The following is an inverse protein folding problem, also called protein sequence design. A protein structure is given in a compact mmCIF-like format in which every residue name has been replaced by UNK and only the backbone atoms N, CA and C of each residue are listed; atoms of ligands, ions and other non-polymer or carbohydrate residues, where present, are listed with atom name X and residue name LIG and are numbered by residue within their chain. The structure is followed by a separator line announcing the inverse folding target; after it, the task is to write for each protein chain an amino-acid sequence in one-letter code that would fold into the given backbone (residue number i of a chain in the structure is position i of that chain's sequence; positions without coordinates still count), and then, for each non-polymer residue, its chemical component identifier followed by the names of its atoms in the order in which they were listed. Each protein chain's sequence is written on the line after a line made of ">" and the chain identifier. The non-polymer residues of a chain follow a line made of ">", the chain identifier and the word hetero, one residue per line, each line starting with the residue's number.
data_IF_855433126669
#
_entry.id   IF_855433126669
#
_cell.length_a   1.000
_cell.length_b   1.000
_cell.length_c   1.000
_cell.angle_alpha   90.00
_cell.angle_beta   90.00
_cell.angle_gamma   90.00
#
_symmetry.space_group_name_H-M   'P 1'
#
loop_
_entity.id
_entity.type
_entity.pdbx_description
1 polymer ?
#
# COMPACT_ATOMS: atom_id res chain seq x y z
N UNK A 1 19.55 -3.37 -19.27
CA UNK A 1 18.20 -3.55 -20.11
C UNK A 1 16.80 -3.79 -19.31
N UNK A 2 17.21 -4.77 -18.16
CA UNK A 2 16.64 -5.39 -17.40
C UNK A 2 16.43 -4.19 -16.07
N UNK A 3 17.25 -3.46 -15.61
CA UNK A 3 17.26 -2.46 -14.36
C UNK A 3 16.90 -1.25 -14.89
N UNK A 4 16.08 -0.72 -15.87
CA UNK A 4 14.99 0.29 -16.01
C UNK A 4 13.66 -0.78 -16.38
N UNK A 5 13.24 -1.66 -16.48
CA UNK A 5 12.10 -2.39 -15.95
C UNK A 5 11.49 -2.43 -14.49
N UNK A 6 12.73 -2.17 -14.07
CA UNK A 6 12.22 -2.97 -12.36
C UNK A 6 12.01 -1.29 -11.92
N UNK A 7 12.40 -0.07 -12.40
CA UNK A 7 12.62 0.98 -12.09
C UNK A 7 10.96 1.78 -11.43
N UNK A 8 9.98 0.59 -12.73
CA UNK A 8 8.66 1.30 -12.76
C UNK A 8 7.94 0.90 -11.73
N UNK A 9 8.07 -0.51 -10.70
CA UNK A 9 7.70 -0.81 -9.46
C UNK A 9 8.35 -0.11 -8.44
N UNK A 10 9.91 0.40 -8.42
CA UNK A 10 10.30 0.85 -7.44
C UNK A 10 9.93 2.29 -7.22
N UNK A 11 9.94 2.74 -8.08
CA UNK A 11 9.69 4.02 -7.14
C UNK A 11 7.47 4.35 -6.83
N UNK A 12 6.81 3.79 -7.54
CA UNK A 12 5.30 3.63 -7.03
C UNK A 12 5.94 2.95 -5.24
N UNK A 13 6.62 1.99 -5.00
CA UNK A 13 6.84 1.42 -3.98
C UNK A 13 7.06 2.26 -2.79
N UNK A 14 8.75 2.41 -2.90
CA UNK A 14 9.23 4.19 -2.19
C UNK A 14 8.18 4.57 -1.78
N UNK A 15 7.52 5.21 -2.53
CA UNK A 15 5.88 6.20 -2.79
C UNK A 15 5.48 6.06 -2.02
N UNK A 16 4.84 4.64 -1.89
CA UNK A 16 3.41 3.89 -0.73
C UNK A 16 4.26 3.64 0.10
N UNK A 17 5.48 3.03 0.44
CA UNK A 17 6.21 2.65 1.74
C UNK A 17 6.58 4.02 2.45
N UNK A 18 6.70 4.81 1.41
CA UNK A 18 7.61 6.12 2.55
C UNK A 18 5.80 6.74 3.39
N UNK A 19 4.68 6.82 2.64
CA UNK A 19 3.25 7.02 3.07
C UNK A 19 2.85 5.72 4.40
N UNK A 20 3.17 5.00 4.39
CA UNK A 20 3.04 3.46 5.26
C UNK A 20 3.95 4.07 6.63
N UNK A 21 5.42 4.34 6.61
CA UNK A 21 6.48 4.68 7.53
C UNK A 21 5.61 6.10 8.30
N UNK A 22 5.54 7.19 7.47
CA UNK A 22 4.54 8.44 7.91
C UNK A 22 3.54 8.29 8.90
N UNK A 23 2.26 7.32 8.22
CA UNK A 23 1.24 6.78 8.88
C UNK A 23 1.30 6.25 9.89
N UNK A 24 2.69 5.37 10.18
CA UNK A 24 2.74 4.29 11.63
C UNK A 24 3.67 5.42 12.46
N UNK A 25 4.06 6.40 11.94
CA UNK A 25 4.81 7.30 13.06
C UNK A 25 3.80 8.37 13.56
N UNK A 26 3.09 9.37 12.76
CA UNK A 26 1.36 9.78 13.22
C UNK A 26 0.95 9.02 14.35
N UNK A 27 0.31 7.72 13.63
CA UNK A 27 -0.65 6.90 14.97
C UNK A 27 0.67 6.86 16.27
N UNK A 28 1.72 6.93 15.98
CA UNK A 28 2.24 6.17 17.15
C UNK A 28 2.91 7.47 18.03
N UNK A 29 2.32 8.71 17.67
CA UNK A 29 2.74 9.91 18.16
C UNK A 29 1.47 10.31 18.87
N UNK A 30 0.28 10.44 18.00
CA UNK A 30 -1.15 10.48 18.38
C UNK A 30 -2.15 9.50 19.45
N UNK A 31 -1.76 8.30 19.31
CA UNK A 31 -2.65 7.15 19.93
C UNK A 31 -1.82 7.58 21.59
N UNK A 32 -1.12 7.67 21.59
CA UNK A 32 -0.06 8.07 22.96
C UNK A 32 -0.88 8.82 23.59
N UNK A 33 -1.69 9.72 23.22
CA UNK A 33 -2.34 11.14 24.08
C UNK A 33 -3.57 10.66 23.68
N UNK A 34 -4.11 10.65 22.79
CA UNK A 34 -5.47 10.24 22.55
C UNK A 34 -5.60 8.83 21.80
N UNK A 35 -6.14 7.36 22.35
CA UNK A 35 -6.60 6.79 21.99
C UNK A 35 -7.55 6.40 20.94
N UNK A 36 -8.68 7.33 20.64
CA UNK A 36 -9.42 7.53 19.54
C UNK A 36 -8.69 7.36 18.46
N UNK A 37 -7.71 8.29 18.31
CA UNK A 37 -6.69 8.30 16.65
C UNK A 37 -6.39 6.74 16.54
N UNK A 38 -5.87 5.79 17.68
CA UNK A 38 -5.66 4.44 17.02
C UNK A 38 -6.81 3.74 16.32
N UNK A 39 -8.01 4.15 16.88
CA UNK A 39 -8.97 3.61 16.89
C UNK A 39 -9.87 3.85 15.64
N UNK A 40 -10.16 5.46 15.27
CA UNK A 40 -10.33 6.06 14.23
C UNK A 40 -9.57 5.48 12.67
N UNK A 41 -7.77 4.84 13.02
CA UNK A 41 -7.12 4.65 11.18
C UNK A 41 -6.79 3.15 11.65
N UNK A 42 -7.56 2.27 12.13
CA UNK A 42 -7.12 1.06 12.44
C UNK A 42 -7.72 0.42 11.02
N UNK A 43 -8.71 0.24 10.67
CA UNK A 43 -9.00 -0.42 9.39
C UNK A 43 -7.92 0.14 7.76
N UNK A 44 -7.94 1.43 8.05
CA UNK A 44 -7.49 2.25 6.86
C UNK A 44 -5.80 1.98 7.11
N UNK A 45 -4.74 1.87 8.35
CA UNK A 45 -3.53 1.56 8.23
C UNK A 45 -3.13 0.19 7.71
N UNK A 46 -4.44 -0.67 8.82
CA UNK A 46 -4.02 -1.98 8.53
C UNK A 46 -4.02 -2.04 6.78
N UNK A 47 -5.16 -1.87 5.83
CA UNK A 47 -5.29 -1.77 4.64
C UNK A 47 -3.92 -1.16 3.74
N UNK A 48 -3.71 0.03 4.17
CA UNK A 48 -2.43 1.01 4.04
C UNK A 48 -0.99 -0.32 4.19
N UNK A 49 -0.86 -1.27 4.92
CA UNK A 49 -0.03 -1.56 5.03
C UNK A 49 0.14 -2.62 4.23
N UNK A 50 -0.79 -3.58 4.44
CA UNK A 50 -1.03 -4.99 3.61
C UNK A 50 -0.83 -4.68 1.72
N UNK A 51 -1.56 -3.60 1.47
CA UNK A 51 -1.11 -2.78 0.04
C UNK A 51 0.16 -2.70 -0.09
N UNK A 52 0.82 -2.37 0.77
CA UNK A 52 2.75 -2.34 0.78
C UNK A 52 3.32 -3.63 0.58
N UNK A 53 2.79 -4.22 1.65
CA UNK A 53 3.23 -5.56 1.49
C UNK A 53 3.22 -6.30 1.08
N UNK A 54 2.10 -6.68 -0.26
CA UNK A 54 1.41 -7.00 -1.24
C UNK A 54 2.25 -6.54 -2.35
N UNK A 55 2.56 -4.97 -2.62
CA UNK A 55 3.36 -4.42 -3.86
C UNK A 55 4.57 -5.10 -3.44
N UNK A 56 5.23 -5.23 -2.23
CA UNK A 56 6.97 -5.91 -2.49
C UNK A 56 6.54 -7.36 -2.80
N UNK A 57 6.00 -8.21 -2.39
CA UNK A 57 5.54 -9.12 -2.92
C UNK A 57 5.59 -9.48 -4.48
N UNK A 58 4.66 -8.85 -5.08
CA UNK A 58 4.30 -8.76 -6.36
C UNK A 58 5.97 -8.35 -7.26
N UNK A 59 6.58 -7.33 -6.96
CA UNK A 59 7.61 -6.85 -6.94
C UNK A 59 8.55 -7.97 -7.26
N UNK A 60 8.75 -8.51 -6.57
CA UNK A 60 9.46 -10.09 -6.66
C UNK A 60 9.59 -10.89 -6.93
N UNK A 61 8.05 -11.01 -7.36
CA UNK A 61 7.44 -11.98 -8.02
C UNK A 61 7.75 -11.76 -9.68
N UNK A 62 7.24 -10.25 -10.21
CA UNK A 62 7.37 -10.00 -11.27
C UNK A 62 9.34 -10.10 -12.15
N UNK A 63 10.00 -9.80 -10.73
CA UNK A 63 11.43 -9.92 -11.16
C UNK A 63 12.29 -11.31 -10.94
N UNK A 64 11.40 -12.34 -10.64
CA UNK A 64 11.67 -13.67 -10.97
C UNK A 64 10.92 -14.18 -12.23
N UNK A 65 9.58 -13.42 -12.50
CA UNK A 65 8.97 -14.25 -13.33
C UNK A 65 9.97 -13.74 -14.75
N UNK A 66 10.43 -12.12 -15.00
CA UNK A 66 11.25 -12.03 -16.41
C UNK A 66 12.48 -12.76 -16.15
N UNK A 67 13.02 -13.13 -15.20
CA UNK A 67 14.06 -14.40 -15.49
C UNK A 67 13.61 -15.75 -16.36
N UNK A 68 12.43 -16.00 -15.71
CA UNK A 68 12.08 -17.42 -16.38
C UNK A 68 11.21 -17.30 -17.85
N UNK A 69 10.88 -16.73 -18.97
CA UNK A 69 10.15 -16.51 -19.68
C UNK A 69 10.49 -17.58 -20.61
N UNK A 70 11.58 -18.26 -20.45
CA UNK A 70 11.39 -19.69 -21.40
C UNK A 70 10.67 -20.75 -20.31
N UNK A 71 10.45 -21.93 -21.69
CA UNK A 71 10.17 -23.04 -21.10
C UNK A 71 8.35 -23.50 -21.02
N UNK A 72 8.44 -24.42 -20.54
CA UNK A 72 6.73 -24.80 -20.74
C UNK A 72 5.74 -24.28 -19.62
N UNK A 73 6.44 -23.29 -18.81
CA UNK A 73 6.08 -22.47 -17.72
C UNK A 73 5.50 -20.92 -18.20
N UNK A 74 6.35 -20.64 -19.24
CA UNK A 74 6.24 -19.43 -19.58
C UNK A 74 5.47 -18.41 -19.53
N UNK A 75 4.07 -18.96 -19.61
CA UNK A 75 2.84 -18.24 -19.54
C UNK A 75 2.32 -17.68 -18.33
N UNK A 76 2.87 -18.99 -17.31
CA UNK A 76 2.64 -18.48 -16.05
C UNK A 76 3.26 -17.61 -15.40
N UNK A 77 4.59 -17.44 -15.84
CA UNK A 77 5.47 -16.39 -15.55
C UNK A 77 5.15 -15.02 -16.30
N UNK A 78 5.25 -14.93 -17.32
CA UNK A 78 4.18 -13.99 -17.92
C UNK A 78 3.05 -13.27 -16.88
N UNK A 79 2.01 -14.14 -17.21
CA UNK A 79 0.90 -13.69 -15.98
C UNK A 79 1.10 -13.06 -14.99
N UNK A 80 2.18 -13.37 -14.28
CA UNK A 80 2.86 -12.94 -12.83
C UNK A 80 3.41 -11.45 -13.08
N UNK A 81 3.96 -11.32 -13.93
CA UNK A 81 4.49 -9.94 -14.19
C UNK A 81 3.34 -9.21 -14.62
N UNK A 82 2.15 -9.29 -15.64
CA UNK A 82 1.36 -8.89 -16.07
C UNK A 82 0.28 -8.21 -14.84
N UNK A 83 0.37 -9.61 -14.08
CA UNK A 83 -1.32 -9.02 -12.45
C UNK A 83 0.47 -7.98 -11.77
N UNK A 84 1.38 -8.15 -11.62
CA UNK A 84 1.95 -7.28 -10.84
C UNK A 84 2.09 -5.96 -11.36
N UNK A 85 2.10 -5.54 -12.97
CA UNK A 85 1.92 -4.40 -13.65
C UNK A 85 0.19 -3.75 -13.27
N UNK A 86 -0.56 -4.71 -13.36
CA UNK A 86 -2.11 -3.90 -13.24
C UNK A 86 -2.04 -3.90 -11.61
N UNK A 87 -1.55 -4.77 -10.68
CA UNK A 87 -1.42 -3.96 -9.23
C UNK A 87 -0.99 -2.88 -8.94
N UNK A 88 0.28 -2.44 -9.58
CA UNK A 88 1.28 -1.18 -9.42
C UNK A 88 0.57 0.10 -9.71
N UNK A 89 -0.18 -0.41 -11.61
CA UNK A 89 -1.22 1.11 -11.74
C UNK A 89 -2.00 0.98 -11.68
N UNK A 90 -3.13 0.12 -11.21
CA UNK A 90 -4.51 -0.07 -10.27
C UNK A 90 -4.68 -0.15 -9.04
N UNK A 91 -4.44 -0.95 -8.39
CA UNK A 91 -4.20 -1.01 -6.82
C UNK A 91 -3.68 -0.39 -5.96
N UNK A 92 -2.29 -0.48 -6.10
CA UNK A 92 -1.21 0.50 -5.24
C UNK A 92 -1.67 1.81 -5.06
N UNK A 93 -2.10 2.72 -6.01
CA UNK A 93 -2.26 3.82 -5.89
C UNK A 93 -3.03 4.00 -4.71
N UNK A 94 -4.17 3.68 -4.54
CA UNK A 94 -5.22 3.88 -2.90
C UNK A 94 -4.37 3.63 -1.89
N UNK A 95 -3.04 3.53 -1.33
CA UNK A 95 -1.92 4.06 -0.71
C UNK A 95 -2.42 5.27 -0.24
N UNK A 96 -2.87 6.48 -1.45
CA UNK A 96 -2.61 7.69 -1.35
C UNK A 96 -3.87 7.85 -0.40
N UNK A 97 -5.15 7.60 -1.26
CA UNK A 97 -6.38 8.04 -0.36
C UNK A 97 -6.01 7.67 0.66
N UNK A 98 -6.30 6.17 1.38
CA UNK A 98 -5.49 5.75 2.99
C UNK A 98 -4.59 6.35 3.39
N UNK A 99 -4.04 7.08 3.46
CA UNK A 99 -3.29 7.75 3.83
C UNK A 99 -3.58 9.18 4.05
N UNK A 100 -3.99 9.75 3.39
CA UNK A 100 -5.34 11.19 3.31
C UNK A 100 -6.29 10.96 4.43
N UNK A 101 -6.61 9.97 3.94
CA UNK A 101 -7.67 8.98 5.64
C UNK A 101 -7.18 9.40 6.87
N UNK A 102 -5.99 8.81 7.34
CA UNK A 102 -5.20 8.36 7.99
C UNK A 102 -5.09 9.92 8.98
N UNK A 103 -4.32 11.08 7.91
CA UNK A 103 -3.46 12.19 8.35
C UNK A 103 -4.94 12.73 8.89
N UNK A 104 -5.92 12.58 8.72
CA UNK A 104 -7.02 13.88 9.04
C UNK A 104 -7.61 13.66 10.27
N UNK A 105 -7.26 11.93 10.59
CA UNK A 105 -7.46 11.80 12.34
C UNK A 105 -8.95 11.70 12.89
N UNK A 106 -9.23 11.36 14.13
CA UNK A 106 -10.32 10.59 14.82
C UNK A 106 -11.50 12.27 15.08
N UNK A 107 -11.13 13.30 14.95
CA UNK A 107 -12.04 14.25 15.21
C UNK A 107 -13.40 14.20 14.10
N UNK A 108 -12.92 14.74 13.44
CA UNK A 108 -13.98 14.14 11.89
C UNK A 108 -15.10 13.46 12.80
N UNK A 109 -14.75 12.22 12.73
CA UNK A 109 -15.99 11.18 13.29
C UNK A 109 -16.07 11.05 14.63
N UNK A 110 -15.61 11.67 15.39
CA UNK A 110 -15.85 11.92 17.04
C UNK A 110 -16.64 12.88 17.70
N UNK A 111 -16.56 13.68 16.29
CA UNK A 111 -17.83 15.59 17.18
C UNK A 111 -18.64 15.21 16.77
N UNK A 112 -19.25 14.22 15.77
CA UNK A 112 -20.32 13.92 15.30
C UNK A 112 -21.66 13.87 16.51
N UNK A 113 -22.77 14.58 16.39
CA UNK A 113 -23.74 14.55 18.16
C UNK A 113 -24.44 12.82 17.66
N UNK A 114 -24.13 11.88 19.05
CA UNK A 114 -25.04 10.67 19.01
C UNK A 114 -26.68 10.82 18.65
N UNK A 115 -27.20 11.98 18.75
CA UNK A 115 -28.27 12.43 18.98
C UNK A 115 -28.61 12.47 17.37
N UNK A 116 -28.04 12.57 16.44
CA UNK A 116 -28.16 13.02 15.00
C UNK A 116 -28.61 11.48 13.97
N UNK A 117 -28.00 10.66 14.58
CA UNK A 117 -28.07 9.26 14.32
C UNK A 117 -29.09 8.33 14.48
#
# INVERSE_FOLDING_TARGET
>A
ENDVSMHHYLMPLAKAFGRLQQATAWLAQRSMANPDEAGAAACEYLRLFALVALGYLWMRMADIGRSKRDGEEALFYQAKVDTARFYFERILPQTGALFASIMSGADGMMKFNDEAF
#
